data_IF_351250202235
#
_entry.id   IF_351250202235
#
_cell.length_a   1.000
_cell.length_b   1.000
_cell.length_c   1.000
_cell.angle_alpha   90.00
_cell.angle_beta   90.00
_cell.angle_gamma   90.00
#
_symmetry.space_group_name_H-M   'P 1'
#
loop_
_entity.id
_entity.type
_entity.pdbx_description
1 polymer ?
#
# COMPACT_ATOMS: atom_id res chain seq x y z
N UNK A 1 16.84 14.42 30.62
CA UNK A 1 17.55 13.88 29.89
C UNK A 1 17.44 13.85 29.49
N UNK A 2 17.90 13.37 28.79
CA UNK A 2 17.49 13.62 27.75
C UNK A 2 17.62 12.81 26.92
N UNK A 3 17.05 12.12 27.44
CA UNK A 3 16.92 11.70 26.86
C UNK A 3 17.02 11.49 25.40
N UNK A 4 16.44 10.70 25.20
CA UNK A 4 16.67 9.54 24.16
C UNK A 4 16.08 10.02 23.19
N UNK A 5 16.85 11.09 22.13
CA UNK A 5 16.02 11.46 21.25
C UNK A 5 15.81 10.25 20.33
N UNK A 6 15.05 9.77 19.94
CA UNK A 6 14.96 9.26 18.38
C UNK A 6 15.10 10.19 17.53
N UNK A 7 15.99 9.47 16.34
CA UNK A 7 15.88 10.66 15.53
C UNK A 7 14.58 10.28 14.64
N UNK A 8 14.20 11.86 14.68
CA UNK A 8 13.32 12.63 13.87
C UNK A 8 12.94 11.15 12.50
N UNK A 9 12.32 11.15 12.08
CA UNK A 9 12.14 9.87 11.00
C UNK A 9 10.82 11.06 10.18
N UNK A 10 11.09 11.43 9.24
CA UNK A 10 10.37 12.38 8.51
C UNK A 10 9.70 11.67 7.32
N UNK A 11 8.55 11.08 7.25
CA UNK A 11 7.95 10.57 6.79
C UNK A 11 7.26 11.40 5.37
N UNK A 12 7.82 11.60 4.31
CA UNK A 12 7.05 12.38 3.32
C UNK A 12 6.26 11.57 2.17
N UNK A 13 5.12 11.81 2.44
CA UNK A 13 4.09 11.34 1.97
C UNK A 13 3.99 10.66 0.46
N UNK A 14 4.24 10.22 -0.15
CA UNK A 14 4.40 10.36 -2.21
C UNK A 14 2.92 10.68 -2.33
N UNK A 15 3.14 11.60 -3.37
CA UNK A 15 1.57 12.60 -3.85
C UNK A 15 0.51 11.69 -4.62
N UNK A 16 -0.62 11.82 -4.67
CA UNK A 16 -1.67 11.00 -5.45
C UNK A 16 -1.61 11.07 -6.40
N UNK A 17 -0.44 12.03 -7.34
CA UNK A 17 -0.37 11.42 -8.53
C UNK A 17 0.62 10.22 -9.15
N UNK A 18 1.50 10.37 -8.08
CA UNK A 18 2.31 9.07 -8.12
C UNK A 18 1.66 7.65 -8.52
N UNK A 19 0.85 7.77 -7.81
CA UNK A 19 -0.50 6.49 -7.72
C UNK A 19 -1.67 6.08 -8.86
N UNK A 20 -1.72 7.51 -9.82
CA UNK A 20 -2.70 7.71 -10.95
C UNK A 20 -1.89 6.98 -11.74
N UNK A 21 -0.68 6.39 -11.76
CA UNK A 21 -0.06 5.83 -13.04
C UNK A 21 -0.36 4.29 -13.04
N UNK A 22 -0.07 3.60 -14.48
CA UNK A 22 -0.59 2.32 -14.31
C UNK A 22 -0.08 1.22 -13.28
N UNK A 23 -0.46 0.11 -12.89
CA UNK A 23 0.17 -0.19 -11.75
C UNK A 23 1.53 -1.18 -11.94
N UNK A 24 1.70 -1.36 -13.41
CA UNK A 24 3.18 -1.81 -13.65
C UNK A 24 4.24 -1.06 -13.95
N UNK A 25 3.62 0.04 -13.72
CA UNK A 25 4.93 1.41 -13.41
C UNK A 25 4.87 1.75 -11.94
N UNK A 26 3.68 2.00 -11.33
CA UNK A 26 3.61 2.12 -9.83
C UNK A 26 4.36 0.96 -9.09
N UNK A 27 4.19 -0.50 -9.28
CA UNK A 27 4.51 -1.79 -8.32
C UNK A 27 6.03 -1.29 -8.12
N UNK A 28 6.83 -1.53 -9.32
CA UNK A 28 8.75 -1.59 -9.29
C UNK A 28 8.74 -0.05 -8.46
N UNK A 29 8.31 0.78 -8.93
CA UNK A 29 8.65 2.30 -8.15
C UNK A 29 8.50 2.56 -6.50
N UNK A 30 7.41 1.34 -6.21
CA UNK A 30 7.32 1.51 -4.88
C UNK A 30 8.53 0.95 -3.90
N UNK A 31 9.29 -0.73 -4.48
CA UNK A 31 10.21 -0.73 -3.83
C UNK A 31 11.31 0.34 -3.53
N UNK A 32 11.79 -0.29 -2.00
CA UNK A 32 12.47 1.35 -1.39
C UNK A 32 11.41 1.84 -0.59
N UNK A 33 10.54 2.04 -1.06
CA UNK A 33 9.49 3.33 -0.12
C UNK A 33 9.36 2.17 1.14
N UNK A 34 8.82 3.41 2.05
CA UNK A 34 8.16 3.10 3.20
C UNK A 34 6.98 2.73 3.64
N UNK A 35 6.40 1.63 4.02
CA UNK A 35 4.95 1.43 4.64
C UNK A 35 4.53 1.87 5.85
N UNK A 36 4.05 2.94 6.27
CA UNK A 36 3.56 3.34 7.51
C UNK A 36 2.48 3.47 7.53
N UNK A 37 2.71 2.93 9.04
CA UNK A 37 1.17 2.96 9.57
C UNK A 37 1.02 3.24 10.76
N UNK A 38 0.02 4.36 10.70
CA UNK A 38 -0.27 5.14 12.04
C UNK A 38 -1.16 4.38 13.07
N UNK A 39 -0.35 4.15 14.38
CA UNK A 39 -1.69 3.45 15.54
C UNK A 39 -2.32 3.96 16.25
N UNK A 40 -3.46 3.87 17.13
CA UNK A 40 -4.13 4.54 17.11
C UNK A 40 -3.82 5.18 18.33
N UNK A 41 -2.34 4.89 19.44
CA UNK A 41 -2.14 5.43 20.55
C UNK A 41 -1.38 7.26 19.83
N UNK A 42 -0.62 6.53 18.39
CA UNK A 42 0.14 7.74 18.07
C UNK A 42 1.02 7.49 17.42
N UNK A 43 2.01 6.47 17.99
CA UNK A 43 3.05 5.45 17.44
C UNK A 43 2.60 5.33 15.92
N UNK A 44 3.92 5.00 15.26
CA UNK A 44 3.87 5.02 14.04
C UNK A 44 4.82 3.07 13.73
N UNK A 45 4.22 2.28 13.32
CA UNK A 45 4.96 1.03 12.45
C UNK A 45 5.64 1.24 10.96
N UNK A 46 6.40 0.98 10.55
CA UNK A 46 7.10 1.28 9.14
C UNK A 46 8.38 -0.07 9.02
N UNK A 47 7.81 -0.10 7.57
CA UNK A 47 8.90 -1.05 6.96
C UNK A 47 8.96 -0.39 5.47
N UNK A 48 10.40 -1.30 5.07
CA UNK A 48 10.62 -1.01 4.32
C UNK A 48 10.10 -1.77 2.68
N UNK A 49 9.35 -1.29 1.36
CA UNK A 49 8.87 -2.49 1.06
C UNK A 49 10.15 -2.73 -0.07
N UNK A 50 10.25 -4.61 0.14
CA UNK A 50 11.21 -4.97 -0.95
C UNK A 50 10.56 -5.75 -2.05
N UNK A 51 9.35 -5.91 -2.41
CA UNK A 51 9.00 -6.57 -3.48
C UNK A 51 7.40 -6.43 -3.89
N UNK A 52 7.38 -6.27 -4.97
CA UNK A 52 5.56 -5.88 -5.38
C UNK A 52 5.25 -6.86 -6.54
N UNK A 53 4.25 -6.71 -6.39
CA UNK A 53 3.76 -7.68 -7.83
C UNK A 53 2.52 -6.73 -8.60
N UNK A 54 2.56 -6.47 -9.65
CA UNK A 54 1.33 -5.57 -10.55
C UNK A 54 0.47 -6.40 -10.97
N UNK A 55 -0.72 -5.94 -10.87
CA UNK A 55 -1.27 -6.65 -12.12
C UNK A 55 -2.42 -5.50 -12.68
N UNK A 56 -2.66 -5.88 -13.59
CA UNK A 56 -4.31 -5.22 -14.83
C UNK A 56 -5.22 -5.54 -14.36
N UNK A 57 -6.54 -4.76 -14.88
CA UNK A 57 -7.50 -5.13 -14.37
C UNK A 57 -7.89 -6.15 -15.81
N UNK A 58 -7.64 -6.70 -16.38
CA UNK A 58 -7.36 -7.88 -17.58
C UNK A 58 -7.01 -9.01 -16.99
N UNK A 59 -5.75 -8.89 -16.01
CA UNK A 59 -5.02 -10.10 -15.26
C UNK A 59 -6.29 -11.14 -14.85
N UNK A 60 -6.27 -11.99 -15.01
CA UNK A 60 -6.96 -13.08 -14.08
C UNK A 60 -6.39 -12.99 -12.41
N UNK A 61 -5.50 -12.61 -11.87
CA UNK A 61 -4.96 -12.64 -10.77
C UNK A 61 -5.14 -11.44 -10.36
N UNK A 62 -6.15 -10.42 -11.04
CA UNK A 62 -6.44 -9.04 -10.30
C UNK A 62 -7.68 -9.18 -9.71
N UNK A 63 -7.26 -8.96 -8.30
CA UNK A 63 -8.91 -8.67 -7.76
C UNK A 63 -10.16 -7.83 -8.40
N UNK A 64 -10.07 -7.38 -9.17
CA UNK A 64 -11.22 -6.30 -9.79
C UNK A 64 -11.14 -6.83 -11.56
N UNK A 65 -10.43 -8.50 -11.79
CA UNK A 65 -10.79 -9.13 -12.95
C UNK A 65 -12.21 -9.31 -13.51
N UNK A 66 -13.12 -9.35 -12.91
CA UNK A 66 -14.40 -10.35 -12.71
C UNK A 66 -15.27 -9.09 -13.10
N UNK A 67 -15.39 -8.47 -11.88
CA UNK A 67 -16.29 -7.32 -11.38
C UNK A 67 -16.07 -6.64 -10.20
N UNK A 68 -16.54 -5.04 -10.06
CA UNK A 68 -17.04 -4.63 -8.90
C UNK A 68 -17.85 -5.33 -7.71
N UNK A 69 -17.02 -5.15 -6.69
CA UNK A 69 -18.15 -5.58 -5.54
C UNK A 69 -17.68 -5.15 -4.23
N UNK A 70 -18.47 -4.80 -3.10
CA UNK A 70 -18.32 -4.18 -2.31
C UNK A 70 -16.78 -4.28 -1.70
N UNK A 71 -16.60 -5.75 -1.54
CA UNK A 71 -14.96 -6.81 -1.13
C UNK A 71 -14.01 -5.68 -1.77
N UNK A 72 -14.05 -5.11 -3.28
CA UNK A 72 -13.18 -4.53 -3.82
C UNK A 72 -13.12 -3.23 -4.74
N UNK A 73 -14.04 -2.82 -3.65
CA UNK A 73 -14.67 -0.96 -4.08
C UNK A 73 -13.43 0.05 -4.70
N UNK A 74 -12.56 -0.59 -3.10
CA UNK A 74 -11.25 0.36 -3.43
C UNK A 74 -10.26 0.63 -4.42
N UNK A 75 -10.42 -0.87 -5.22
CA UNK A 75 -9.50 -0.53 -6.11
C UNK A 75 -10.18 -0.24 -7.32
N UNK A 76 -11.38 0.21 -7.37
CA UNK A 76 -12.10 1.21 -8.38
C UNK A 76 -12.17 2.87 -7.65
N UNK A 77 -11.83 3.17 -6.78
CA UNK A 77 -11.81 4.38 -6.31
C UNK A 77 -10.26 5.39 -6.52
N UNK A 78 -10.54 6.11 -5.69
CA UNK A 78 -9.27 7.40 -6.13
C UNK A 78 -7.91 6.50 -5.70
N UNK A 79 -6.79 6.97 -6.75
CA UNK A 79 -5.48 6.44 -6.50
C UNK A 79 -5.20 6.60 -4.77
N UNK A 80 -4.02 5.98 -4.15
CA UNK A 80 -3.42 5.92 -2.99
C UNK A 80 -3.68 5.47 -2.02
N UNK A 81 -5.07 4.58 -2.16
CA UNK A 81 -5.89 4.28 -1.03
C UNK A 81 -5.37 3.08 -0.84
N UNK A 82 -5.39 2.02 0.11
CA UNK A 82 -5.35 0.83 0.25
C UNK A 82 -6.64 -0.01 0.87
N UNK A 83 -6.36 -1.21 -0.78
CA UNK A 83 -6.90 -2.98 -0.16
C UNK A 83 -6.25 -3.65 0.59
N UNK A 84 -7.09 -4.31 1.76
CA UNK A 84 -5.92 -5.08 2.50
C UNK A 84 -7.25 -6.14 2.73
N UNK A 85 -6.47 -7.73 2.05
CA UNK A 85 -7.45 -8.81 1.91
C UNK A 85 -6.74 -9.56 2.55
N UNK A 86 -7.34 -10.82 2.83
CA UNK A 86 -6.28 -12.32 3.72
C UNK A 86 -6.15 -13.24 2.98
N UNK A 87 -4.83 -13.60 2.43
CA UNK A 87 -4.78 -14.42 1.21
C UNK A 87 -4.53 -15.89 2.70
N UNK A 88 -4.98 -16.98 1.63
CA UNK A 88 -4.91 -18.31 2.67
C UNK A 88 -5.79 -18.73 3.70
N UNK A 89 -6.35 -17.52 4.21
CA UNK A 89 -6.78 -17.45 5.68
C UNK A 89 -6.00 -17.06 6.75
N UNK A 90 -4.66 -16.99 6.40
CA UNK A 90 -3.49 -16.73 7.33
C UNK A 90 -2.28 -15.43 7.24
N UNK A 91 -2.84 -14.78 5.83
CA UNK A 91 -2.00 -13.81 5.54
C UNK A 91 -2.57 -12.80 4.93
N UNK A 92 -2.54 -11.00 5.47
CA UNK A 92 -2.67 -10.09 4.89
C UNK A 92 -2.01 -9.40 3.43
N UNK A 93 -2.18 -9.31 2.80
CA UNK A 93 -1.86 -8.63 1.16
C UNK A 93 -2.32 -7.05 1.03
N UNK A 94 -1.58 -6.38 1.02
CA UNK A 94 -1.62 -5.07 0.99
C UNK A 94 -1.78 -4.78 -0.21
N UNK A 95 -2.80 -4.10 -1.12
CA UNK A 95 -3.03 -3.55 -2.28
C UNK A 95 -2.66 -1.54 -2.55
#
# INVERSE_FOLDING_TARGET
MAASRQPVIDFVSLPLNFFARPAQIVGPDLVGCRLVKRQADGGLLWGVIVETEAYSQDDPACHGYRRRSPQNETLFGEPGRFYVYVSYGIHHCVN
#
